data_IF_836719959817
#
_entry.id   IF_836719959817
#
_cell.length_a   1.000
_cell.length_b   1.000
_cell.length_c   1.000
_cell.angle_alpha   90.00
_cell.angle_beta   90.00
_cell.angle_gamma   90.00
#
_symmetry.space_group_name_H-M   'P 1'
#
loop_
_entity.id
_entity.type
_entity.pdbx_description
1 polymer ?
#
# COMPACT_ATOMS: atom_id res chain seq x y z
N UNK A 1 10.63 3.44 18.17
CA UNK A 1 10.50 3.19 16.85
C UNK A 1 9.16 2.34 15.79
N UNK A 2 8.24 3.01 15.59
CA UNK A 2 7.31 2.64 14.72
C UNK A 2 7.84 1.71 13.08
N UNK A 3 7.81 0.66 13.39
CA UNK A 3 8.23 0.12 11.96
C UNK A 3 7.15 -0.10 11.54
N UNK A 4 6.45 0.25 10.31
CA UNK A 4 5.68 -0.25 9.68
C UNK A 4 5.51 -1.53 9.27
N UNK A 5 4.61 -2.70 9.27
CA UNK A 5 4.71 -4.26 9.07
C UNK A 5 3.95 -4.02 7.61
N UNK A 6 4.63 -4.26 6.73
CA UNK A 6 4.27 -5.01 5.16
C UNK A 6 3.14 -6.08 5.56
N UNK A 7 2.40 -5.50 5.05
CA UNK A 7 0.68 -6.68 5.15
C UNK A 7 0.23 -7.38 3.78
N UNK A 8 0.72 -6.70 3.04
CA UNK A 8 0.41 -7.59 1.48
C UNK A 8 1.76 -6.84 0.88
N UNK A 9 1.68 -7.90 -0.41
CA UNK A 9 2.51 -7.62 -1.40
C UNK A 9 2.23 -7.95 -2.67
N UNK A 10 2.14 -7.55 -3.78
CA UNK A 10 1.59 -8.41 -4.71
C UNK A 10 2.61 -7.49 -6.22
N UNK A 11 2.93 -8.35 -7.51
CA UNK A 11 2.58 -7.61 -8.96
C UNK A 11 1.43 -7.44 -9.50
N UNK A 12 1.14 -5.88 -9.55
CA UNK A 12 0.10 -5.36 -10.38
C UNK A 12 0.00 -5.60 -11.41
N UNK A 13 -1.08 -6.64 -12.12
CA UNK A 13 -1.81 -6.92 -13.27
C UNK A 13 -2.55 -5.46 -13.74
N UNK A 14 -3.07 -4.84 -12.97
CA UNK A 14 -3.93 -3.68 -13.22
C UNK A 14 -3.25 -2.42 -12.31
N UNK A 15 -3.75 -1.06 -12.95
CA UNK A 15 -3.53 0.41 -12.01
C UNK A 15 -4.73 0.46 -10.81
N UNK A 16 -5.30 -0.95 -10.29
CA UNK A 16 -6.30 -0.68 -9.47
C UNK A 16 -6.01 -1.69 -8.32
N UNK A 17 -6.25 -1.19 -7.25
CA UNK A 17 -5.68 -2.23 -5.86
C UNK A 17 -6.75 -2.72 -5.13
N UNK A 18 -7.35 -3.60 -4.80
CA UNK A 18 -8.87 -3.78 -4.11
C UNK A 18 -8.14 -4.05 -2.17
N UNK A 19 -8.67 -3.02 -1.61
CA UNK A 19 -8.07 -2.98 -0.33
C UNK A 19 -9.50 -3.27 0.58
N UNK A 20 -10.35 -3.75 0.51
CA UNK A 20 -11.84 -4.02 1.29
C UNK A 20 -11.52 -5.07 2.65
N UNK A 21 -10.75 -5.76 2.42
CA UNK A 21 -10.55 -7.00 3.85
C UNK A 21 -9.28 -6.10 4.47
N UNK A 22 -9.24 -4.83 4.30
CA UNK A 22 -7.90 -4.28 5.58
C UNK A 22 -9.06 -3.34 6.06
N UNK A 23 -8.67 -3.77 7.88
CA UNK A 23 -9.59 -3.18 8.87
C UNK A 23 -9.12 -1.38 8.46
N UNK A 24 -10.29 -0.88 9.51
CA UNK A 24 -10.09 0.79 9.99
C UNK A 24 -8.42 0.82 10.48
N UNK A 25 -8.10 2.17 9.60
CA UNK A 25 -6.77 2.65 9.72
C UNK A 25 -5.78 3.32 8.86
N UNK A 26 -4.60 3.91 9.54
CA UNK A 26 -3.40 4.34 8.29
C UNK A 26 -2.80 3.39 7.49
N UNK A 27 -2.91 3.42 6.49
CA UNK A 27 -2.20 2.37 5.77
C UNK A 27 -0.61 3.19 4.90
N UNK A 28 0.12 2.86 4.56
CA UNK A 28 1.17 3.80 3.47
C UNK A 28 1.40 2.46 2.44
N UNK A 29 0.65 2.83 1.26
CA UNK A 29 1.01 2.24 -0.31
C UNK A 29 2.32 2.82 -0.73
N UNK A 30 3.08 1.66 -0.79
CA UNK A 30 4.67 1.78 -1.60
C UNK A 30 4.29 1.22 -3.11
N UNK A 31 4.44 1.92 -4.00
CA UNK A 31 4.37 1.50 -5.61
C UNK A 31 5.78 1.68 -6.27
N UNK A 32 6.34 0.31 -6.50
CA UNK A 32 7.95 0.23 -7.22
C UNK A 32 7.95 0.07 -8.27
N UNK A 33 8.91 1.39 -9.41
CA UNK A 33 8.49 1.38 -10.49
C UNK A 33 10.11 1.77 -11.08
N UNK A 34 9.95 1.47 -12.70
CA UNK A 34 11.47 1.47 -13.70
C UNK A 34 11.96 3.10 -12.74
N UNK A 35 11.05 4.21 -12.80
CA UNK A 35 11.66 5.23 -12.12
C UNK A 35 11.90 5.80 -10.63
N UNK A 36 11.46 4.34 -10.01
CA UNK A 36 12.19 4.69 -8.75
C UNK A 36 10.43 3.89 -7.93
N UNK A 37 10.88 4.61 -5.97
CA UNK A 37 9.72 4.16 -5.40
C UNK A 37 8.81 5.40 -4.95
N UNK A 38 7.47 5.07 -5.60
CA UNK A 38 6.27 6.43 -4.98
C UNK A 38 5.78 5.83 -3.60
N UNK A 39 5.12 6.50 -2.56
CA UNK A 39 4.74 6.32 -1.55
C UNK A 39 3.53 7.09 -1.64
N UNK A 40 2.42 6.69 -0.78
CA UNK A 40 1.48 7.45 -1.06
C UNK A 40 0.57 7.12 1.17
N UNK A 41 0.46 7.98 1.50
CA UNK A 41 -0.42 7.76 2.82
C UNK A 41 -2.09 7.70 2.18
N UNK A 42 -2.81 6.58 3.26
CA UNK A 42 -4.21 6.61 3.16
C UNK A 42 -4.88 6.25 4.18
N UNK A 43 -6.29 6.59 4.10
CA UNK A 43 -6.65 6.05 6.03
C UNK A 43 -8.09 5.32 5.33
N UNK A 44 -8.10 4.00 5.63
CA UNK A 44 -9.44 3.02 5.30
C UNK A 44 -10.20 3.53 6.31
N UNK A 45 -11.43 3.86 5.83
CA UNK A 45 -12.61 4.24 7.04
C UNK A 45 -13.64 2.86 7.42
#
# INVERSE_FOLDING_TARGET
MLWGKTIETFIPTSNNINVYDLTKGIYFLQVQTDKGVVSKKFIKE
#
